data_IF_962375582667
#
_entry.id   IF_962375582667
#
_cell.length_a   1.000
_cell.length_b   1.000
_cell.length_c   1.000
_cell.angle_alpha   90.00
_cell.angle_beta   90.00
_cell.angle_gamma   90.00
#
_symmetry.space_group_name_H-M   'P 1'
#
loop_
_entity.id
_entity.type
_entity.pdbx_description
1 polymer ?
#
# COMPACT_ATOMS: atom_id res chain seq x y z
N UNK A 1 -24.20 18.13 -22.13
CA UNK A 1 -22.71 18.79 -21.36
C UNK A 1 -21.79 17.81 -22.19
N UNK A 2 -20.42 18.87 -22.70
CA UNK A 2 -19.33 18.11 -23.04
C UNK A 2 -18.60 17.24 -22.21
N UNK A 3 -18.40 15.82 -22.66
CA UNK A 3 -17.53 15.12 -21.61
C UNK A 3 -16.07 16.22 -21.57
N UNK A 4 -16.12 15.58 -20.13
CA UNK A 4 -14.74 16.43 -19.38
C UNK A 4 -13.73 15.22 -19.71
N UNK A 5 -12.28 15.12 -19.94
CA UNK A 5 -11.06 14.05 -20.05
C UNK A 5 -9.99 14.95 -19.69
N UNK A 6 -9.52 13.78 -19.00
CA UNK A 6 -8.15 13.93 -18.36
C UNK A 6 -7.31 14.21 -20.07
N UNK A 7 -6.18 14.69 -19.81
CA UNK A 7 -4.96 14.93 -20.44
C UNK A 7 -3.60 14.23 -20.28
N UNK A 8 -4.04 12.89 -21.38
CA UNK A 8 -2.80 11.93 -21.34
C UNK A 8 -1.34 12.82 -21.52
N UNK A 9 -1.11 13.77 -22.15
CA UNK A 9 0.17 14.56 -22.15
C UNK A 9 0.72 15.24 -20.78
N UNK A 10 -0.06 15.65 -20.22
CA UNK A 10 -0.10 15.95 -18.75
C UNK A 10 0.40 14.68 -17.69
N UNK A 11 -0.51 13.86 -17.49
CA UNK A 11 -0.31 13.07 -17.24
C UNK A 11 1.10 12.41 -16.96
N UNK A 12 1.34 12.07 -18.54
CA UNK A 12 2.75 11.49 -18.71
C UNK A 12 3.61 12.60 -18.35
N UNK A 13 3.51 13.82 -18.44
CA UNK A 13 4.95 14.36 -18.23
C UNK A 13 4.73 14.82 -16.67
N UNK A 14 3.72 14.84 -15.57
CA UNK A 14 3.54 15.07 -14.42
C UNK A 14 4.43 13.62 -13.64
N UNK A 15 4.24 12.25 -14.14
CA UNK A 15 4.02 11.07 -13.57
C UNK A 15 5.86 11.10 -14.23
N UNK A 16 6.73 11.64 -14.99
CA UNK A 16 7.94 11.43 -15.54
C UNK A 16 8.79 12.39 -14.78
N UNK A 17 8.20 13.57 -14.44
CA UNK A 17 8.70 14.91 -13.79
C UNK A 17 8.80 13.83 -12.05
N UNK A 18 7.70 13.60 -12.27
CA UNK A 18 7.98 13.13 -10.63
C UNK A 18 9.01 11.83 -10.10
N UNK A 19 9.28 11.33 -11.10
CA UNK A 19 9.66 9.72 -12.02
C UNK A 19 11.24 10.05 -12.05
N UNK A 20 11.65 11.30 -12.30
CA UNK A 20 13.09 11.82 -11.87
C UNK A 20 13.61 12.23 -10.96
N UNK A 21 12.80 12.73 -9.82
CA UNK A 21 13.10 12.88 -8.66
C UNK A 21 13.53 11.54 -7.50
N UNK A 22 15.00 11.61 -7.34
CA UNK A 22 15.09 10.28 -6.52
C UNK A 22 15.41 9.10 -7.08
N UNK A 23 16.17 9.98 -8.19
CA UNK A 23 16.42 8.14 -9.30
C UNK A 23 17.93 7.88 -8.92
N UNK A 24 17.80 6.47 -8.58
CA UNK A 24 19.05 5.08 -7.90
C UNK A 24 19.67 5.15 -9.17
N UNK A 25 21.01 5.26 -8.60
CA UNK A 25 22.07 4.80 -9.49
C UNK A 25 22.43 3.55 -9.74
N UNK A 26 21.80 2.67 -9.37
CA UNK A 26 21.63 1.23 -9.56
C UNK A 26 20.07 0.92 -10.14
N UNK A 27 19.42 1.89 -10.86
CA UNK A 27 18.45 1.80 -11.57
C UNK A 27 17.19 2.40 -10.67
N UNK A 28 15.84 2.39 -11.26
CA UNK A 28 14.49 2.67 -10.65
C UNK A 28 14.81 3.99 -9.66
N UNK A 29 13.60 3.90 -8.81
CA UNK A 29 13.88 5.33 -7.68
C UNK A 29 13.73 4.77 -6.12
N UNK A 30 14.62 5.73 -5.41
CA UNK A 30 14.52 5.78 -3.86
C UNK A 30 14.36 6.92 -3.58
N UNK A 31 13.16 6.86 -2.92
CA UNK A 31 12.08 8.52 -2.51
C UNK A 31 11.78 7.50 -1.02
N UNK A 32 12.70 7.62 -0.19
CA UNK A 32 12.16 7.15 1.11
C UNK A 32 11.49 8.21 1.53
N UNK A 33 10.52 8.10 2.70
CA UNK A 33 9.49 9.21 3.47
C UNK A 33 10.76 10.15 4.25
N UNK A 34 9.92 11.41 4.06
CA UNK A 34 11.27 12.33 4.71
C UNK A 34 12.74 13.10 4.22
N UNK A 35 13.01 12.00 3.43
CA UNK A 35 14.56 11.98 2.65
C UNK A 35 14.51 13.26 1.43
N UNK A 36 15.32 13.98 1.07
CA UNK A 36 15.33 15.25 0.22
C UNK A 36 15.00 15.04 -1.13
N UNK A 37 14.71 14.03 -1.56
CA UNK A 37 14.18 13.62 -2.96
C UNK A 37 12.71 13.61 -2.60
N UNK A 38 12.24 12.91 -1.52
CA UNK A 38 10.50 13.28 -0.74
C UNK A 38 10.19 14.20 -0.69
N UNK A 39 10.59 15.49 -0.29
CA UNK A 39 10.40 16.70 -0.01
C UNK A 39 10.14 17.43 -1.09
N UNK A 40 11.49 17.15 -2.20
CA UNK A 40 11.47 17.87 -3.50
C UNK A 40 9.83 17.43 -4.59
N UNK A 41 10.25 15.68 -4.41
CA UNK A 41 8.47 15.23 -4.87
C UNK A 41 7.54 15.88 -4.53
N UNK A 42 6.79 16.19 -2.90
CA UNK A 42 6.26 17.12 -1.73
C UNK A 42 6.09 18.36 -2.61
N UNK A 43 7.12 18.95 -2.63
CA UNK A 43 6.97 20.85 -3.04
C UNK A 43 6.40 21.03 -4.58
N UNK A 44 7.05 20.08 -5.46
CA UNK A 44 6.93 19.58 -6.76
C UNK A 44 5.22 19.48 -6.94
N UNK A 45 4.75 18.21 -6.40
CA UNK A 45 3.11 18.07 -6.44
C UNK A 45 2.50 19.30 -5.94
N UNK A 46 2.97 19.89 -4.67
CA UNK A 46 2.25 21.12 -4.19
C UNK A 46 2.15 22.02 -5.15
N UNK A 47 3.16 22.24 -6.15
CA UNK A 47 2.81 23.10 -7.05
C UNK A 47 2.16 22.96 -7.89
N UNK A 48 1.83 21.23 -8.79
CA UNK A 48 1.19 21.23 -9.40
C UNK A 48 -0.43 20.93 -9.05
N UNK A 49 -0.64 21.07 -7.92
CA UNK A 49 -2.02 21.23 -7.50
C UNK A 49 -2.43 22.94 -7.37
N UNK A 50 -1.46 23.88 -7.23
CA UNK A 50 -1.53 25.18 -7.43
C UNK A 50 -2.02 25.40 -8.67
N UNK A 51 -1.61 24.84 -9.54
CA UNK A 51 -1.61 25.14 -10.66
C UNK A 51 -3.37 24.03 -11.57
N UNK A 52 -3.92 23.45 -10.24
CA UNK A 52 -4.66 22.64 -10.66
C UNK A 52 -5.78 23.59 -9.97
N UNK A 53 -5.75 24.95 -9.59
CA UNK A 53 -6.83 25.97 -8.29
C UNK A 53 -7.08 25.27 -6.91
N UNK A 54 -5.99 24.37 -6.04
CA UNK A 54 -6.28 23.51 -4.97
C UNK A 54 -5.22 24.52 -4.27
N UNK A 55 -5.45 25.17 -2.81
CA UNK A 55 -4.92 25.56 -1.97
C UNK A 55 -3.82 24.30 -1.34
N UNK A 56 -2.57 24.00 -1.26
CA UNK A 56 -1.71 23.37 -1.17
C UNK A 56 -1.24 23.66 0.51
N UNK A 57 -1.09 22.53 1.14
CA UNK A 57 -0.26 22.49 2.42
C UNK A 57 -0.12 20.94 2.91
N UNK A 58 0.78 21.19 3.98
CA UNK A 58 0.78 19.66 4.55
C UNK A 58 0.62 19.42 6.48
N UNK A 59 -0.15 18.69 6.19
CA UNK A 59 -0.58 18.04 7.89
C UNK A 59 0.64 18.11 8.90
N UNK A 60 0.37 17.76 10.04
CA UNK A 60 1.15 17.54 10.73
C UNK A 60 1.53 16.05 11.07
N UNK A 61 1.03 15.23 10.06
CA UNK A 61 2.04 13.88 9.89
C UNK A 61 2.21 14.20 8.78
N UNK A 62 2.71 14.59 7.90
CA UNK A 62 3.60 14.62 6.81
C UNK A 62 2.44 14.51 5.54
N UNK A 63 1.63 14.35 5.33
CA UNK A 63 0.31 14.16 3.92
C UNK A 63 0.78 15.95 3.40
N UNK A 64 0.61 15.84 2.25
CA UNK A 64 0.53 16.88 1.20
C UNK A 64 -1.35 17.17 1.01
N UNK A 65 -1.77 18.04 1.05
CA UNK A 65 -3.17 18.01 1.01
C UNK A 65 -3.40 19.09 0.02
N UNK A 66 -3.88 19.05 -1.02
CA UNK A 66 -4.69 20.31 -1.23
C UNK A 66 -6.32 19.74 -1.48
N UNK A 67 -6.95 21.23 -1.46
CA UNK A 67 -8.41 21.02 -1.21
C UNK A 67 -8.84 22.43 -1.82
N UNK A 68 -10.25 22.59 -2.59
CA UNK A 68 -11.07 23.59 -3.31
C UNK A 68 -12.18 23.21 -2.48
N UNK A 69 -12.35 24.10 -2.16
CA UNK A 69 -14.07 23.94 -1.40
C UNK A 69 -15.10 23.89 -2.69
N UNK A 70 -16.12 22.96 -1.96
CA UNK A 70 -17.41 22.70 -3.14
C UNK A 70 -18.95 23.94 -2.41
N UNK A 71 -19.61 22.92 -2.82
CA UNK A 71 -20.88 23.87 -1.90
C UNK A 71 -21.35 23.52 -0.95
N UNK A 72 -20.91 22.20 -0.34
CA UNK A 72 -21.39 21.41 0.39
C UNK A 72 -19.70 21.08 1.62
N UNK A 73 -19.91 21.13 2.44
CA UNK A 73 -19.01 21.11 3.64
C UNK A 73 -18.20 19.31 3.66
N UNK A 74 -18.77 18.75 3.48
CA UNK A 74 -18.33 17.38 2.94
C UNK A 74 -17.61 17.21 1.89
N UNK A 75 -16.47 16.20 1.98
CA UNK A 75 -15.69 16.57 0.94
C UNK A 75 -15.11 14.73 0.08
N UNK A 76 -15.28 14.92 -1.24
CA UNK A 76 -14.48 13.48 -1.43
C UNK A 76 -13.17 13.92 -2.17
N UNK A 77 -12.20 12.37 -1.13
CA UNK A 77 -11.39 12.74 -1.08
C UNK A 77 -10.66 11.71 -2.18
N UNK A 78 -9.37 12.54 -2.80
CA UNK A 78 -8.74 11.23 -3.89
C UNK A 78 -7.04 11.45 -3.59
N UNK A 79 -6.51 10.07 -3.78
CA UNK A 79 -5.14 10.22 -3.68
C UNK A 79 -4.60 8.63 -3.62
N UNK A 80 -3.20 9.21 -3.38
CA UNK A 80 -2.12 7.73 -2.93
C UNK A 80 -1.10 8.30 -2.05
N UNK A 81 0.09 7.58 -2.44
CA UNK A 81 1.28 8.36 -1.80
C UNK A 81 2.68 8.67 -2.76
N UNK A 82 3.40 9.22 -2.38
CA UNK A 82 4.48 9.84 -2.66
C UNK A 82 6.01 8.72 -2.84
N UNK A 83 5.99 8.57 -1.35
CA UNK A 83 7.19 7.22 -0.94
C UNK A 83 7.01 6.45 -1.69
N UNK A 84 8.49 5.54 -1.99
CA UNK A 84 8.76 4.75 -3.05
C UNK A 84 9.70 3.22 -1.93
N UNK A 85 9.75 2.53 -2.53
CA UNK A 85 10.91 1.34 -1.53
C UNK A 85 12.01 1.64 -2.65
N UNK A 86 13.28 1.32 -2.32
CA UNK A 86 14.69 1.52 -2.87
C UNK A 86 14.19 0.71 -4.50
N UNK A 87 14.73 1.55 -4.97
CA UNK A 87 14.86 1.07 -6.47
C UNK A 87 13.54 0.76 -6.59
N UNK A 88 12.36 1.61 -6.41
CA UNK A 88 10.95 1.25 -6.80
C UNK A 88 10.77 1.75 -8.28
N UNK A 89 9.20 1.78 -8.85
CA UNK A 89 9.15 2.27 -10.05
C UNK A 89 8.68 3.74 -9.84
N UNK A 90 8.25 4.39 -11.04
CA UNK A 90 7.52 6.11 -11.20
C UNK A 90 6.51 5.57 -11.22
N UNK A 91 5.48 4.54 -10.81
CA UNK A 91 3.66 4.41 -11.34
C UNK A 91 3.43 4.13 -9.54
N UNK A 92 4.19 3.56 -8.94
CA UNK A 92 3.59 3.22 -7.85
C UNK A 92 3.31 4.46 -6.67
N UNK A 93 2.33 4.27 -5.83
CA UNK A 93 1.85 5.67 -5.26
C UNK A 93 1.52 6.90 -6.16
N UNK A 94 2.60 7.18 -6.60
CA UNK A 94 2.72 8.74 -7.61
C UNK A 94 1.57 8.60 -8.61
N UNK A 95 0.84 7.77 -9.11
CA UNK A 95 0.26 7.70 -10.21
C UNK A 95 -1.19 7.90 -9.56
N UNK A 96 -1.62 7.93 -8.70
CA UNK A 96 -2.73 8.12 -8.20
C UNK A 96 -2.65 9.21 -7.74
N UNK A 97 -1.74 10.17 -6.97
CA UNK A 97 -1.30 11.56 -6.47
C UNK A 97 -1.58 11.91 -7.79
N UNK A 98 -0.98 11.56 -8.96
CA UNK A 98 -1.06 12.56 -10.50
C UNK A 98 -1.95 12.48 -11.33
N UNK A 99 -3.05 11.46 -11.05
CA UNK A 99 -4.34 11.36 -11.38
C UNK A 99 -5.71 12.13 -10.84
N UNK A 100 -5.40 12.17 -9.40
CA UNK A 100 -5.96 12.75 -8.68
C UNK A 100 -6.04 14.58 -8.59
N UNK A 101 -4.97 14.93 -9.11
CA UNK A 101 -4.36 16.52 -9.77
C UNK A 101 -4.70 16.91 -10.92
N UNK A 102 -4.81 15.66 -11.75
CA UNK A 102 -5.06 16.05 -12.88
C UNK A 102 -6.63 15.73 -13.19
N UNK A 103 -7.80 15.36 -12.10
CA UNK A 103 -9.06 15.19 -12.22
C UNK A 103 -9.27 16.48 -11.57
N UNK A 104 -8.74 17.02 -10.51
CA UNK A 104 -9.00 18.61 -10.14
C UNK A 104 -8.79 19.53 -11.20
N UNK A 105 -7.78 19.88 -11.77
CA UNK A 105 -7.05 19.95 -13.02
C UNK A 105 -8.24 20.05 -14.26
N UNK A 106 -8.39 19.79 -14.75
CA UNK A 106 -9.61 19.25 -15.95
C UNK A 106 -11.19 20.10 -15.41
N UNK A 107 -11.38 19.74 -14.05
CA UNK A 107 -12.61 20.06 -13.43
C UNK A 107 -12.53 21.89 -13.14
N UNK A 108 -11.05 22.53 -12.81
CA UNK A 108 -10.66 23.58 -12.63
C UNK A 108 -10.94 24.48 -14.02
N UNK A 109 -9.88 23.79 -14.98
CA UNK A 109 -10.00 24.37 -16.49
C UNK A 109 -11.29 24.43 -17.60
N UNK A 110 -12.54 23.36 -17.34
CA UNK A 110 -13.65 23.55 -17.77
C UNK A 110 -14.41 24.34 -16.41
N UNK A 111 -14.24 25.45 -15.69
CA UNK A 111 -14.97 25.75 -14.59
C UNK A 111 -16.27 25.04 -14.36
N UNK A 112 -16.26 23.63 -13.91
CA UNK A 112 -17.39 22.69 -13.16
C UNK A 112 -16.36 22.74 -11.52
N UNK A 113 -17.09 23.29 -11.18
CA UNK A 113 -17.04 23.30 -9.38
C UNK A 113 -17.91 21.64 -9.22
N UNK A 114 -17.60 21.12 -8.16
CA UNK A 114 -18.52 19.87 -7.64
C UNK A 114 -19.01 20.22 -6.38
N UNK A 115 -20.03 20.04 -6.23
CA UNK A 115 -21.17 19.60 -4.83
C UNK A 115 -20.15 19.69 -3.30
N UNK A 116 -19.37 18.67 -3.51
CA UNK A 116 -18.00 18.52 -2.38
C UNK A 116 -17.68 19.37 -2.27
N UNK A 117 -16.60 19.30 -1.69
CA UNK A 117 -15.34 20.04 -1.21
C UNK A 117 -14.21 18.98 -1.78
N UNK A 118 -13.27 19.28 -2.80
CA UNK A 118 -12.19 18.12 -3.41
C UNK A 118 -11.44 18.17 -2.33
N UNK A 119 -10.69 17.31 -2.46
CA UNK A 119 -9.22 17.25 -1.59
C UNK A 119 -8.33 16.28 -1.92
N UNK A 120 -6.90 16.40 -2.89
CA UNK A 120 -6.32 15.01 -2.94
C UNK A 120 -5.59 15.25 -1.58
N UNK A 121 -4.74 13.83 -1.60
CA UNK A 121 -4.30 13.16 -0.56
C UNK A 121 -2.75 12.57 -1.41
N UNK A 122 -1.62 13.21 -1.10
CA UNK A 122 -0.60 12.44 -0.94
C UNK A 122 0.05 11.91 0.74
N UNK A 123 0.19 10.45 1.02
CA UNK A 123 0.04 10.41 2.37
C UNK A 123 1.77 9.77 2.27
N UNK A 124 2.41 10.18 3.22
CA UNK A 124 3.84 9.95 3.54
C UNK A 124 3.84 8.68 4.13
N UNK A 125 5.34 7.67 4.00
CA UNK A 125 5.61 6.22 4.43
C UNK A 125 4.31 5.25 4.16
N UNK A 126 3.68 5.33 3.21
CA UNK A 126 2.96 4.31 3.16
C UNK A 126 3.61 2.69 3.12
N UNK A 127 4.66 2.77 2.32
CA UNK A 127 5.26 1.46 2.27
C UNK A 127 5.90 0.52 3.84
N UNK A 128 6.58 1.68 4.46
CA UNK A 128 6.58 1.12 5.77
C UNK A 128 8.27 1.45 5.49
N UNK A 129 8.95 1.42 4.13
CA UNK A 129 10.17 0.60 4.28
C UNK A 129 10.91 1.32 5.27
N UNK A 130 11.37 3.24 5.70
CA UNK A 130 12.12 3.95 6.30
C UNK A 130 11.93 3.43 7.89
N UNK A 131 10.60 3.08 8.54
CA UNK A 131 10.70 2.83 10.15
C UNK A 131 10.23 1.84 10.07
N UNK A 132 9.51 0.67 9.53
CA UNK A 132 9.24 -0.25 9.26
C UNK A 132 7.50 -0.39 10.07
N UNK A 133 6.86 0.41 9.43
CA UNK A 133 5.42 0.54 9.76
C UNK A 133 5.06 1.14 8.14
N UNK A 134 4.04 0.09 7.42
CA UNK A 134 3.38 0.44 6.49
C UNK A 134 2.03 1.54 7.01
N UNK A 135 1.61 2.26 5.43
CA UNK A 135 0.02 3.04 6.38
C UNK A 135 0.61 4.13 7.35
N UNK A 136 2.22 4.70 7.47
CA UNK A 136 2.34 4.90 8.83
C UNK A 136 1.51 6.39 8.75
N UNK A 137 1.27 6.98 7.60
CA UNK A 137 0.62 8.72 7.85
C UNK A 137 -0.82 8.60 7.84
N UNK A 138 -1.32 7.70 7.04
CA UNK A 138 -2.72 7.88 7.46
C UNK A 138 -3.56 6.82 8.27
N UNK A 139 -2.18 5.80 9.36
CA UNK A 139 -3.16 5.34 10.46
C UNK A 139 -2.68 6.13 11.58
N UNK A 140 -1.88 7.51 11.45
CA UNK A 140 -1.42 8.60 12.19
C UNK A 140 -2.61 9.77 12.53
N UNK A 141 -2.99 9.88 11.06
CA UNK A 141 -4.00 11.03 10.88
C UNK A 141 -5.45 10.42 11.27
N UNK A 142 -5.56 9.02 11.22
CA UNK A 142 -7.14 8.54 11.89
C UNK A 142 -7.00 8.30 13.10
N UNK A 143 -5.62 8.44 13.64
CA UNK A 143 -4.93 7.53 15.67
C UNK A 143 -4.89 6.94 15.76
N UNK A 144 -4.78 6.13 14.67
CA UNK A 144 -4.14 4.12 15.28
C UNK A 144 -2.44 4.32 15.32
N UNK A 145 -1.94 5.50 15.05
CA UNK A 145 -0.54 5.95 15.62
C UNK A 145 -0.36 7.15 16.14
N UNK A 146 -0.28 7.27 17.37
CA UNK A 146 -0.24 8.12 18.24
C UNK A 146 1.16 8.74 18.41
N UNK A 147 1.07 9.90 18.77
CA UNK A 147 2.42 11.04 18.70
C UNK A 147 3.99 9.94 19.49
N UNK A 148 3.47 9.62 20.66
CA UNK A 148 4.10 8.87 21.68
C UNK A 148 5.06 7.42 20.69
N UNK A 149 4.24 6.90 19.49
CA UNK A 149 4.22 5.40 19.09
C UNK A 149 5.38 6.28 17.70
N UNK A 150 5.01 7.60 16.93
CA UNK A 150 5.95 8.16 15.93
C UNK A 150 7.31 8.20 16.51
N UNK A 151 7.38 9.00 18.04
CA UNK A 151 8.75 9.77 18.50
C UNK A 151 9.54 8.14 18.60
N UNK A 152 8.45 6.86 18.63
CA UNK A 152 10.04 5.50 18.41
C UNK A 152 10.13 5.40 17.56
N UNK A 153 9.59 5.34 16.15
CA UNK A 153 9.98 5.33 15.39
C UNK A 153 11.14 6.05 14.70
N UNK A 154 12.16 4.85 14.09
CA UNK A 154 13.00 5.59 13.43
C UNK A 154 13.92 5.32 12.43
N UNK A 155 14.23 5.72 11.47
CA UNK A 155 14.99 5.31 11.00
C UNK A 155 16.27 4.81 10.60
N UNK A 156 16.92 4.35 9.39
CA UNK A 156 18.39 3.70 9.78
C UNK A 156 19.38 4.61 9.98
N UNK A 157 19.04 6.03 10.13
CA UNK A 157 20.04 6.75 10.74
C UNK A 157 19.92 7.20 12.01
N UNK A 158 18.62 6.30 12.93
CA UNK A 158 18.45 6.89 14.35
C UNK A 158 17.47 7.79 14.42
N UNK A 159 17.07 8.59 13.75
CA UNK A 159 16.21 9.67 13.60
C UNK A 159 14.68 9.74 13.18
N UNK A 160 14.24 9.95 14.45
CA UNK A 160 12.59 9.40 14.67
C UNK A 160 11.47 10.26 13.58
N UNK A 161 10.23 9.91 13.74
CA UNK A 161 9.26 10.30 12.27
C UNK A 161 9.24 11.13 13.10
N UNK A 162 8.97 12.03 14.86
CA UNK A 162 8.46 13.10 15.30
C UNK A 162 9.39 14.22 15.07
N UNK A 163 10.69 13.98 14.76
CA UNK A 163 12.13 15.23 14.54
C UNK A 163 11.81 15.31 13.41
N UNK A 164 11.04 14.23 12.25
CA UNK A 164 10.98 14.58 10.81
C UNK A 164 9.51 15.94 10.43
N UNK A 165 8.51 15.14 11.32
CA UNK A 165 7.41 16.03 11.32
C UNK A 165 7.69 17.76 11.47
N UNK A 166 8.52 17.70 13.17
CA UNK A 166 8.84 18.78 13.13
C UNK A 166 10.14 19.90 12.81
N UNK A 167 10.50 19.47 11.76
CA UNK A 167 11.54 19.77 10.99
C UNK A 167 10.75 20.31 9.30
N UNK A 168 9.59 20.03 9.24
CA UNK A 168 8.98 21.08 8.31
C UNK A 168 9.65 21.52 7.03
N UNK A 169 10.74 20.54 6.28
CA UNK A 169 11.29 20.53 5.33
C UNK A 169 10.92 20.66 4.60
N UNK A 170 9.94 20.54 4.23
CA UNK A 170 9.19 20.81 2.95
C UNK A 170 8.72 22.52 2.44
N UNK A 171 8.62 23.20 3.51
CA UNK A 171 8.41 25.36 3.73
C UNK A 171 7.66 25.20 3.42
N UNK A 172 6.17 24.05 2.99
CA UNK A 172 4.54 24.04 2.95
C UNK A 172 3.32 24.92 4.08
N UNK A 173 2.99 25.65 3.72
CA UNK A 173 2.06 25.83 4.98
C UNK A 173 1.18 24.75 5.72
N UNK A 174 0.38 25.02 6.50
CA UNK A 174 -0.09 23.74 7.56
C UNK A 174 -1.61 23.64 6.96
N UNK A 175 -2.19 22.43 6.14
CA UNK A 175 -3.27 22.17 6.04
C UNK A 175 -3.64 21.15 6.80
N UNK A 176 -5.50 20.75 6.63
CA UNK A 176 -5.98 19.49 7.65
C UNK A 176 -6.96 19.51 6.00
N UNK A 177 -7.02 17.90 6.48
CA UNK A 177 -8.09 17.12 5.73
C UNK A 177 -9.57 17.54 6.67
N UNK A 178 -10.63 18.44 5.76
CA UNK A 178 -12.10 18.49 6.72
C UNK A 178 -12.71 16.73 7.18
N UNK A 179 -13.50 17.40 8.56
CA UNK A 179 -13.45 16.09 9.25
C UNK A 179 -14.83 15.15 8.66
N UNK A 180 -15.48 16.38 7.82
CA UNK A 180 -16.72 15.44 7.05
C UNK A 180 -16.23 15.21 5.46
N UNK A 181 -16.19 13.59 5.80
CA UNK A 181 -15.38 13.05 4.34
C UNK A 181 -17.04 11.63 3.65
N UNK A 182 -17.18 12.37 2.60
CA UNK A 182 -18.20 11.36 1.98
C UNK A 182 -17.74 10.05 1.34
N UNK A 183 -17.05 10.23 0.76
CA UNK A 183 -15.64 8.89 0.04
C UNK A 183 -14.04 9.31 -0.08
N UNK A 184 -13.55 8.34 0.11
CA UNK A 184 -12.01 8.49 -0.33
C UNK A 184 -12.11 7.78 -1.40
N UNK A 185 -11.57 7.87 -2.52
CA UNK A 185 -10.69 6.92 -3.99
C UNK A 185 -9.45 7.13 -3.85
N UNK A 186 -8.91 5.82 -4.33
CA UNK A 186 -7.48 5.70 -4.72
C UNK A 186 -7.50 4.93 -6.25
N UNK A 187 -6.46 5.65 -6.84
CA UNK A 187 -6.26 4.90 -8.01
C UNK A 187 -4.86 4.39 -7.63
N UNK A 188 -4.17 3.59 -8.18
CA UNK A 188 -2.67 2.48 -8.08
C UNK A 188 -2.86 1.41 -9.04
N UNK A 189 -1.57 1.07 -9.68
CA UNK A 189 -1.26 -0.26 -10.16
C UNK A 189 -1.74 -0.99 -9.64
N UNK A 190 -2.09 -2.44 -10.41
CA UNK A 190 -2.34 -3.78 -9.90
C UNK A 190 -1.48 -4.22 -9.08
N UNK A 191 -0.19 -4.25 -9.28
CA UNK A 191 1.56 -4.49 -8.75
C UNK A 191 1.34 -6.21 -8.65
N UNK A 192 0.62 -6.86 -9.63
CA UNK A 192 0.22 -8.13 -10.11
C UNK A 192 -0.44 -8.47 -11.26
N UNK A 193 0.00 -9.81 -11.63
CA UNK A 193 -0.36 -9.70 -13.40
C UNK A 193 -1.49 -10.24 -13.94
N UNK A 194 -2.58 -10.01 -12.80
CA UNK A 194 -4.06 -10.96 -13.38
C UNK A 194 -4.77 -9.64 -14.53
N UNK A 195 -4.71 -8.42 -14.29
CA UNK A 195 -5.32 -7.45 -15.31
C UNK A 195 -4.49 -7.88 -16.77
N UNK A 196 -3.57 -8.12 -16.61
CA UNK A 196 -2.71 -8.58 -17.76
C UNK A 196 -2.95 -9.74 -18.63
N UNK A 197 -3.11 -10.95 -17.97
CA UNK A 197 -3.54 -12.12 -18.01
C UNK A 197 -5.31 -12.16 -18.31
N UNK A 198 -5.91 -11.55 -17.75
CA UNK A 198 -7.08 -11.45 -18.52
C UNK A 198 -7.47 -10.59 -19.61
N UNK A 199 -6.46 -10.05 -19.92
CA UNK A 199 -6.24 -8.77 -21.20
C UNK A 199 -7.65 -7.63 -20.82
N UNK A 200 -7.17 -7.21 -19.79
CA UNK A 200 -7.99 -5.95 -18.88
C UNK A 200 -7.17 -4.88 -18.27
N UNK A 201 -7.56 -3.92 -18.82
CA UNK A 201 -6.81 -2.81 -18.73
C UNK A 201 -7.27 -2.27 -16.90
N UNK A 202 -8.30 -2.02 -16.81
CA UNK A 202 -8.62 -1.53 -15.68
C UNK A 202 -9.93 -2.37 -14.54
N UNK A 203 -9.43 -2.47 -13.16
CA UNK A 203 -10.77 -3.23 -12.60
C UNK A 203 -11.51 -2.13 -11.50
N UNK A 204 -12.41 -2.41 -10.40
CA UNK A 204 -12.81 -1.88 -9.40
C UNK A 204 -12.07 -2.93 -7.93
N UNK A 205 -11.35 -2.30 -6.88
CA UNK A 205 -10.88 -3.18 -5.79
C UNK A 205 -12.17 -3.55 -5.14
N UNK A 206 -12.75 -4.50 -4.52
CA UNK A 206 -13.74 -5.38 -3.74
C UNK A 206 -13.43 -5.04 -2.27
N UNK A 207 -11.82 -5.84 -2.12
CA UNK A 207 -11.62 -5.70 -0.59
C UNK A 207 -9.71 -5.50 -0.89
N UNK A 208 -9.00 -5.36 0.65
CA UNK A 208 -7.49 -5.27 0.79
C UNK A 208 -7.59 -6.33 1.64
N UNK A 209 -6.67 -7.32 1.21
CA UNK A 209 -5.53 -8.44 1.47
C UNK A 209 -5.51 -8.33 3.22
N UNK A 210 -6.16 -9.55 4.10
CA UNK A 210 -5.36 -9.33 5.47
C UNK A 210 -4.49 -10.17 5.32
N UNK A 211 -3.50 -10.02 5.82
CA UNK A 211 -1.85 -10.44 6.46
C UNK A 211 -1.76 -10.86 7.85
N UNK A 212 -1.37 -11.98 8.34
CA UNK A 212 -0.58 -12.77 9.39
C UNK A 212 1.09 -12.98 9.07
N UNK A 213 1.12 -13.00 9.99
CA UNK A 213 2.60 -12.69 10.24
C UNK A 213 3.01 -13.12 11.22
N UNK A 214 3.88 -14.14 11.53
CA UNK A 214 4.76 -14.68 12.61
C UNK A 214 5.92 -15.01 13.19
N UNK A 215 7.07 -14.59 13.62
CA UNK A 215 8.21 -14.95 14.08
C UNK A 215 8.23 -16.07 14.48
N UNK A 216 9.17 -17.86 14.08
CA UNK A 216 9.45 -18.64 14.62
C UNK A 216 10.50 -19.04 14.68
N UNK A 217 10.74 -19.99 15.88
CA UNK A 217 12.20 -19.90 16.31
C UNK A 217 11.98 -21.78 15.86
N UNK A 218 13.57 -22.28 15.58
CA UNK A 218 13.24 -23.82 15.19
C UNK A 218 14.53 -23.84 15.95
N UNK A 219 14.83 -24.93 17.17
CA UNK A 219 15.95 -25.31 18.07
C UNK A 219 16.28 -26.98 17.45
N UNK A 220 17.50 -27.13 17.78
CA UNK A 220 17.79 -28.37 16.95
C UNK A 220 19.15 -28.72 18.06
N UNK A 221 20.20 -29.40 17.47
CA UNK A 221 21.10 -29.47 18.13
C UNK A 221 22.54 -29.39 16.88
N UNK A 222 23.36 -28.73 17.51
CA UNK A 222 24.71 -28.14 17.12
C UNK A 222 25.25 -29.33 17.12
N UNK A 223 26.15 -29.55 15.95
CA UNK A 223 27.27 -30.48 16.35
C UNK A 223 28.26 -30.76 14.93
N UNK A 224 29.07 -31.26 15.02
CA UNK A 224 30.29 -31.37 13.98
C UNK A 224 29.66 -32.52 12.70
N UNK A 225 29.28 -31.68 11.23
CA UNK A 225 28.73 -31.78 10.31
C UNK A 225 29.74 -33.32 9.57
N UNK A 226 30.60 -33.86 9.87
CA UNK A 226 31.44 -35.09 9.31
C UNK A 226 31.26 -35.90 10.31
N UNK A 227 31.41 -35.77 11.57
CA UNK A 227 31.01 -37.25 12.39
C UNK A 227 29.98 -37.43 13.25
N UNK A 228 28.88 -36.60 13.02
CA UNK A 228 27.52 -36.66 13.42
C UNK A 228 26.75 -38.00 12.11
N UNK A 229 26.43 -38.57 12.41
CA UNK A 229 25.73 -39.99 11.64
C UNK A 229 24.20 -39.07 11.24
N UNK A 230 24.16 -39.50 10.01
CA UNK A 230 22.61 -38.61 9.39
C UNK A 230 21.68 -38.93 10.29
N UNK A 231 20.96 -40.66 10.85
CA UNK A 231 19.78 -40.54 11.99
C UNK A 231 20.01 -39.78 13.39
N UNK A 232 21.23 -39.54 13.90
CA UNK A 232 21.59 -39.12 15.03
C UNK A 232 21.11 -37.32 15.31
N UNK A 233 21.12 -36.72 13.64
CA UNK A 233 20.77 -35.24 13.39
C UNK A 233 19.46 -35.01 14.11
N UNK A 234 19.47 -33.64 14.77
CA UNK A 234 18.54 -32.55 14.82
C UNK A 234 18.96 -31.47 13.90
N UNK A 235 18.97 -31.40 13.20
CA UNK A 235 18.91 -30.34 12.31
C UNK A 235 18.03 -29.42 11.75
N UNK A 236 17.92 -27.97 12.38
CA UNK A 236 17.15 -27.04 12.57
C UNK A 236 17.38 -26.43 11.14
N UNK A 237 17.88 -26.49 10.13
CA UNK A 237 17.86 -25.98 9.21
C UNK A 237 16.95 -27.22 8.03
N UNK A 238 17.44 -28.17 8.12
CA UNK A 238 16.34 -29.44 7.68
C UNK A 238 14.75 -29.04 7.56
N UNK A 239 14.58 -28.46 9.40
CA UNK A 239 12.70 -28.31 9.62
C UNK A 239 12.62 -27.27 8.88
N UNK A 240 13.39 -26.00 9.12
CA UNK A 240 12.84 -25.06 8.09
C UNK A 240 12.70 -25.41 6.72
N UNK A 241 13.40 -26.04 5.83
CA UNK A 241 13.06 -26.46 4.82
C UNK A 241 11.66 -26.98 4.29
N UNK A 242 11.77 -27.89 5.21
CA UNK A 242 10.17 -28.53 5.22
C UNK A 242 9.16 -27.79 5.53
N UNK A 243 8.96 -26.77 6.59
CA UNK A 243 8.75 -25.59 6.92
C UNK A 243 8.04 -24.44 5.47
N UNK A 244 9.46 -24.61 4.98
CA UNK A 244 9.07 -22.99 3.22
C UNK A 244 8.80 -23.87 2.69
N UNK A 245 8.55 -25.52 2.00
CA UNK A 245 7.80 -26.11 1.43
C UNK A 245 6.55 -26.22 1.71
N UNK A 246 6.24 -26.74 3.47
CA UNK A 246 4.87 -26.48 3.63
C UNK A 246 4.33 -25.38 3.52
N UNK A 247 4.26 -24.22 3.89
CA UNK A 247 4.03 -22.98 3.21
C UNK A 247 3.52 -22.51 2.17
N UNK A 248 4.52 -23.00 1.48
CA UNK A 248 3.97 -23.31 -0.16
C UNK A 248 2.76 -24.09 -0.39
N UNK A 249 3.04 -25.52 0.17
CA UNK A 249 2.14 -26.72 -0.52
C UNK A 249 0.16 -26.11 0.20
N UNK A 250 0.48 -25.65 1.50
CA UNK A 250 -0.64 -25.27 1.92
C UNK A 250 -1.65 -24.05 1.22
N UNK A 251 -0.86 -23.05 0.77
CA UNK A 251 -0.79 -21.77 0.27
C UNK A 251 -1.34 -22.30 -0.84
N UNK A 252 -0.75 -22.97 -1.80
CA UNK A 252 -1.57 -23.69 -3.34
C UNK A 252 -2.55 -24.53 -3.03
N UNK A 253 -3.25 -25.09 -1.99
CA UNK A 253 -4.06 -26.09 -1.75
C UNK A 253 -5.46 -25.29 -1.84
N UNK A 254 -5.57 -23.67 -1.10
CA UNK A 254 -6.13 -22.93 -1.57
C UNK A 254 -7.00 -22.05 -2.54
N UNK A 255 -6.17 -22.50 -3.55
CA UNK A 255 -6.61 -22.43 -5.52
C UNK A 255 -6.84 -20.88 -5.39
N UNK A 256 -5.78 -20.02 -4.95
CA UNK A 256 -5.74 -18.34 -5.61
C UNK A 256 -6.19 -17.79 -4.40
N UNK A 257 -7.28 -18.32 -3.51
CA UNK A 257 -7.69 -17.54 -2.09
C UNK A 257 -6.65 -17.65 -1.36
N UNK A 258 -5.32 -17.87 -1.42
CA UNK A 258 -4.17 -17.60 -0.27
C UNK A 258 -2.51 -17.38 -0.92
N UNK A 259 -1.96 -16.72 -0.22
CA UNK A 259 -0.56 -16.73 -0.06
C UNK A 259 0.48 -17.17 0.87
N UNK A 260 0.96 -17.30 0.87
CA UNK A 260 2.15 -18.00 2.05
C UNK A 260 3.56 -17.68 1.61
N UNK A 261 4.47 -16.89 2.47
CA UNK A 261 5.65 -17.06 2.16
C UNK A 261 6.60 -16.69 3.56
N UNK A 262 8.14 -17.12 3.10
CA UNK A 262 8.77 -17.31 4.63
C UNK A 262 10.16 -16.32 3.44
N UNK A 263 10.37 -15.14 3.73
CA UNK A 263 11.37 -13.88 3.11
C UNK A 263 12.41 -13.97 3.87
N UNK A 264 12.54 -14.07 5.75
CA UNK A 264 13.05 -14.17 6.56
C UNK A 264 13.62 -15.39 7.06
N UNK A 265 15.02 -15.97 6.86
CA UNK A 265 15.74 -16.48 7.46
C UNK A 265 17.52 -16.58 8.11
N UNK A 266 17.13 -16.87 8.97
CA UNK A 266 18.48 -16.71 10.25
C UNK A 266 19.09 -17.52 10.72
N UNK A 267 20.15 -18.77 10.19
CA UNK A 267 20.84 -19.84 10.39
C UNK A 267 22.28 -19.65 11.58
N UNK A 268 21.69 -20.00 12.47
CA UNK A 268 22.95 -20.26 13.39
C UNK A 268 23.69 -21.69 13.52
N UNK A 269 24.93 -21.96 13.51
CA UNK A 269 26.04 -20.70 13.61
C UNK A 269 26.35 -20.60 12.57
N UNK A 270 25.61 -20.85 10.99
CA UNK A 270 26.25 -20.36 10.24
C UNK A 270 27.25 -20.73 9.40
N UNK A 271 27.89 -21.84 9.95
CA UNK A 271 29.14 -22.58 9.49
C UNK A 271 28.99 -23.60 8.88
N UNK A 272 30.14 -23.45 7.42
CA UNK A 272 29.89 -24.70 6.86
C UNK A 272 30.26 -26.13 7.87
N UNK A 273 30.76 -26.20 7.95
CA UNK A 273 31.58 -27.99 8.86
C UNK A 273 30.62 -28.19 10.16
N UNK A 274 29.35 -27.17 10.62
CA UNK A 274 28.37 -27.54 11.58
C UNK A 274 27.14 -27.65 11.23
N UNK A 275 26.19 -28.63 12.04
CA UNK A 275 24.94 -28.88 11.72
C UNK A 275 24.60 -27.52 12.63
N UNK A 276 23.54 -26.91 11.60
CA UNK A 276 22.71 -26.00 12.24
C UNK A 276 21.59 -26.07 13.56
N UNK A 277 21.63 -25.35 14.64
CA UNK A 277 21.33 -26.38 15.91
C UNK A 277 20.36 -25.29 15.95
N UNK A 278 20.13 -24.05 15.20
CA UNK A 278 18.92 -22.92 15.08
C UNK A 278 18.32 -22.33 14.21
N UNK A 279 17.33 -22.15 13.54
CA UNK A 279 16.78 -21.01 13.02
C UNK A 279 15.88 -20.28 13.34
N UNK A 280 15.99 -19.19 13.30
CA UNK A 280 15.07 -17.60 13.50
C UNK A 280 14.04 -17.48 11.42
N UNK A 281 13.00 -17.21 11.96
CA UNK A 281 12.37 -16.97 10.27
C UNK A 281 11.58 -16.39 10.70
N UNK A 282 10.77 -16.09 9.67
CA UNK A 282 8.75 -15.28 9.54
C UNK A 282 8.08 -15.99 8.23
N UNK A 283 6.91 -16.43 9.31
CA UNK A 283 5.94 -17.07 8.17
C UNK A 283 5.01 -15.66 8.01
N UNK A 284 4.63 -15.26 6.62
CA UNK A 284 3.56 -14.48 6.36
C UNK A 284 2.79 -14.95 5.03
N UNK A 285 1.47 -14.82 6.09
CA UNK A 285 0.52 -14.95 5.38
C UNK A 285 -0.83 -14.44 4.56
N UNK A 286 -1.44 -14.12 3.22
CA UNK A 286 -2.45 -13.32 3.06
C UNK A 286 -3.52 -14.02 2.30
N UNK A 287 -4.67 -13.73 2.64
CA UNK A 287 -5.63 -13.84 2.16
C UNK A 287 -7.07 -12.98 2.28
N UNK A 288 -7.92 -12.45 0.91
CA UNK A 288 -8.85 -11.78 1.29
C UNK A 288 -9.91 -12.08 2.51
N UNK A 289 -10.00 -13.60 2.48
CA UNK A 289 -11.01 -13.94 3.05
C UNK A 289 -10.80 -14.50 4.65
N UNK A 290 -11.20 -13.87 5.74
CA UNK A 290 -10.54 -14.04 7.11
C UNK A 290 -10.44 -15.28 7.61
N UNK A 291 -11.31 -16.23 7.26
CA UNK A 291 -11.56 -17.67 7.20
C UNK A 291 -10.83 -18.54 6.57
N UNK A 292 -10.35 -18.11 5.09
CA UNK A 292 -9.26 -18.31 5.11
C UNK A 292 -8.28 -18.61 5.07
N UNK A 293 -7.66 -17.50 6.07
CA UNK A 293 -6.34 -16.75 6.50
C UNK A 293 -6.58 -17.80 7.69
N UNK A 294 -7.27 -17.75 8.48
CA UNK A 294 -6.83 -18.18 9.93
C UNK A 294 -6.95 -20.18 10.09
N UNK A 295 -7.90 -20.69 8.74
CA UNK A 295 -7.49 -21.87 8.22
C UNK A 295 -6.17 -21.77 7.96
N UNK A 296 -5.42 -21.32 7.21
CA UNK A 296 -4.45 -21.62 6.48
C UNK A 296 -3.28 -22.12 7.86
N UNK A 297 -3.29 -20.22 8.41
CA UNK A 297 -2.45 -20.72 10.30
C UNK A 297 -2.55 -21.74 10.63
N UNK A 298 -3.96 -22.14 11.08
CA UNK A 298 -3.80 -23.33 11.84
C UNK A 298 -3.36 -24.76 11.13
N UNK A 299 -3.50 -24.71 10.01
CA UNK A 299 -2.92 -25.86 9.27
C UNK A 299 -1.46 -25.81 8.75
N UNK A 300 -0.35 -24.33 8.91
CA UNK A 300 0.82 -24.10 8.66
C UNK A 300 0.64 -24.50 10.38
N UNK A 301 0.66 -24.11 11.50
CA UNK A 301 0.73 -24.57 12.78
C UNK A 301 0.93 -26.12 13.55
N UNK A 302 0.14 -26.34 12.46
CA UNK A 302 0.09 -28.04 12.66
C UNK A 302 1.16 -29.08 11.80
N UNK A 303 1.28 -28.39 10.94
CA UNK A 303 2.48 -29.06 9.97
C UNK A 303 3.76 -28.72 10.36
N UNK A 304 3.77 -27.90 11.18
CA UNK A 304 5.52 -27.21 11.87
C UNK A 304 5.30 -28.36 12.94
N UNK A 305 4.37 -28.75 14.28
CA UNK A 305 4.51 -29.37 14.60
C UNK A 305 4.65 -31.21 14.43
N UNK A 306 4.19 -31.28 13.11
CA UNK A 306 4.78 -32.66 12.84
C UNK A 306 6.19 -33.04 12.20
N UNK A 307 6.29 -31.79 11.35
CA UNK A 307 8.04 -31.30 10.91
C UNK A 307 8.86 -31.01 12.32
N UNK A 308 8.33 -31.23 13.46
CA UNK A 308 9.23 -31.03 14.80
C UNK A 308 8.97 -32.33 15.20
N UNK A 309 8.60 -33.18 15.40
CA UNK A 309 8.06 -34.32 15.99
C UNK A 309 9.27 -35.29 14.95
N UNK A 310 8.93 -34.86 13.68
CA UNK A 310 9.79 -35.89 12.22
C UNK A 310 11.61 -35.83 12.85
N UNK A 311 11.70 -34.75 12.71
CA UNK A 311 13.28 -34.43 12.84
C UNK A 311 14.05 -34.08 14.71
N UNK A 312 13.02 -34.18 15.31
CA UNK A 312 13.57 -33.94 16.96
C UNK A 312 13.77 -32.88 17.74
N UNK A 313 13.08 -31.51 16.72
CA UNK A 313 13.45 -30.28 16.76
C UNK A 313 11.92 -29.99 18.06
N UNK A 314 12.73 -28.84 18.37
CA UNK A 314 11.68 -27.53 19.06
C UNK A 314 11.24 -26.54 18.43
N UNK A 315 10.10 -25.93 17.77
CA UNK A 315 9.41 -25.08 16.85
C UNK A 315 8.45 -24.01 17.96
N UNK A 316 8.81 -22.60 17.86
CA UNK A 316 8.53 -22.48 18.76
C UNK A 316 7.64 -20.92 17.94
N UNK A 317 6.33 -20.50 18.45
CA UNK A 317 5.80 -19.02 18.05
C UNK A 317 5.84 -18.23 18.76
N UNK A 318 6.57 -17.22 17.70
CA UNK A 318 6.07 -15.68 18.46
C UNK A 318 4.70 -15.30 18.30
N UNK A 319 4.18 -14.16 18.60
CA UNK A 319 2.87 -13.33 18.72
C UNK A 319 2.67 -13.51 17.28
N UNK A 320 1.59 -13.82 16.39
CA UNK A 320 1.05 -13.62 15.42
C UNK A 320 0.57 -12.10 15.36
N UNK A 321 0.95 -11.51 14.84
CA UNK A 321 0.78 -9.71 14.38
C UNK A 321 -0.31 -10.00 13.12
N UNK A 322 -1.80 -9.07 13.20
CA UNK A 322 -2.52 -9.54 12.39
C UNK A 322 -3.39 -8.33 12.13
N UNK A 323 -3.52 -7.84 10.63
CA UNK A 323 -3.93 -7.32 9.69
C UNK A 323 -5.16 -7.68 9.40
N UNK A 324 -6.56 -7.64 9.69
CA UNK A 324 -7.42 -8.16 8.85
C UNK A 324 -7.82 -8.15 7.85
N UNK A 325 -8.47 -8.73 6.92
CA UNK A 325 -8.58 -8.16 5.34
C UNK A 325 -9.64 -7.13 5.81
N UNK A 326 -10.25 -5.79 4.73
CA UNK A 326 -11.02 -4.96 4.72
C UNK A 326 -11.74 -4.61 3.44
N UNK A 327 -13.08 -4.84 3.74
CA UNK A 327 -13.73 -4.80 2.24
C UNK A 327 -13.69 -3.48 2.43
N UNK A 328 -13.59 -3.35 1.15
CA UNK A 328 -14.24 -1.81 0.48
C UNK A 328 -15.50 -1.60 0.80
N UNK A 329 -16.01 0.12 0.45
CA UNK A 329 -17.73 0.14 0.43
C UNK A 329 -18.16 0.00 -0.86
N UNK A 330 -19.12 -0.55 -0.62
CA UNK A 330 -19.66 -1.58 -1.97
C UNK A 330 -20.34 0.34 -2.90
N UNK A 331 -20.84 0.86 -2.72
CA UNK A 331 -21.28 2.51 -3.09
C UNK A 331 -20.30 3.12 -3.54
N UNK A 332 -19.06 2.83 -3.40
CA UNK A 332 -17.34 3.40 -4.17
C UNK A 332 -17.44 2.53 -4.89
N UNK A 333 -17.08 1.39 -4.86
CA UNK A 333 -16.87 0.22 -5.33
C UNK A 333 -18.09 0.32 -6.94
N UNK A 334 -19.24 0.65 -6.50
CA UNK A 334 -20.50 0.25 -7.87
C UNK A 334 -20.23 2.24 -8.37
N UNK A 335 -20.01 2.87 -7.86
CA UNK A 335 -19.80 3.95 -8.55
C UNK A 335 -18.79 3.92 -9.44
N UNK A 336 -16.79 3.36 -8.87
CA UNK A 336 -16.07 2.59 -9.79
C UNK A 336 -16.51 2.01 -10.57
N UNK A 337 -17.17 0.48 -10.69
CA UNK A 337 -17.60 -0.17 -11.69
C UNK A 337 -18.54 0.73 -13.11
N UNK A 338 -19.20 1.84 -12.42
CA UNK A 338 -20.05 2.34 -13.47
C UNK A 338 -18.96 3.53 -13.73
N UNK A 339 -18.08 4.13 -13.68
CA UNK A 339 -17.48 4.80 -13.99
C UNK A 339 -16.33 3.98 -15.65
N UNK A 340 -15.87 3.06 -14.93
CA UNK A 340 -15.53 1.79 -16.07
C UNK A 340 -16.44 1.74 -17.43
N UNK A 341 -17.63 1.28 -16.62
CA UNK A 341 -18.44 0.91 -18.24
C UNK A 341 -18.68 2.66 -18.57
N UNK A 342 -18.91 3.67 -18.31
CA UNK A 342 -19.08 4.82 -19.07
C UNK A 342 -17.71 4.98 -19.68
N UNK A 343 -16.45 4.72 -19.33
CA UNK A 343 -15.42 4.87 -20.02
C UNK A 343 -14.86 3.83 -20.90
N UNK A 344 -16.64 3.08 -21.17
CA UNK A 344 -16.04 1.93 -22.37
C UNK A 344 -15.44 0.69 -22.34
N UNK A 345 -15.02 0.27 -20.66
CA UNK A 345 -14.41 -0.87 -20.69
C UNK A 345 -15.77 -1.85 -20.02
N UNK A 346 -15.03 -2.87 -20.43
CA UNK A 346 -16.19 -4.14 -19.33
C UNK A 346 -15.82 -4.02 -17.72
N UNK A 347 -16.65 -4.00 -17.03
CA UNK A 347 -16.32 -4.12 -15.48
C UNK A 347 -15.54 -5.51 -14.93
N UNK A 348 -14.75 -5.55 -14.04
CA UNK A 348 -14.30 -6.19 -13.75
C UNK A 348 -13.82 -5.71 -12.04
N UNK A 349 -14.22 -6.61 -10.98
CA UNK A 349 -13.52 -6.83 -9.67
C UNK A 349 -12.69 -7.80 -9.10
N UNK A 350 -11.58 -7.17 -8.18
CA UNK A 350 -10.31 -7.73 -8.28
C UNK A 350 -10.53 -7.34 -6.43
N UNK A 351 -9.73 -8.50 -5.46
CA UNK A 351 -8.97 -7.98 -4.23
C UNK A 351 -7.88 -7.47 -4.68
N UNK A 352 -7.32 -6.46 -3.98
CA UNK A 352 -6.10 -6.24 -3.38
C UNK A 352 -5.18 -6.97 -2.70
N UNK A 353 -4.17 -7.67 -3.27
CA UNK A 353 -3.21 -8.46 -2.75
C UNK A 353 -2.29 -7.55 -1.78
N UNK A 354 -2.23 -6.16 -1.75
CA UNK A 354 -1.08 -5.16 -1.10
C UNK A 354 -1.76 -4.38 -0.35
N UNK A 355 -1.29 -3.72 0.87
CA UNK A 355 -1.69 -3.14 1.27
C UNK A 355 -1.71 -1.34 0.99
N UNK A 356 -3.08 -0.67 1.47
CA UNK A 356 -2.71 0.78 0.93
C UNK A 356 -3.75 1.49 1.60
N UNK A 357 -3.38 2.80 1.63
CA UNK A 357 -3.85 3.90 2.40
C UNK A 357 -5.74 3.59 2.75
N UNK A 358 -6.14 3.38 1.26
CA UNK A 358 -7.30 3.21 1.25
C UNK A 358 -8.07 1.88 2.34
N UNK A 359 -7.04 0.56 2.42
CA UNK A 359 -7.22 0.39 3.73
C UNK A 359 -7.30 0.39 5.15
N UNK A 360 -6.81 1.32 5.47
CA UNK A 360 -6.87 2.81 6.52
C UNK A 360 -8.34 2.97 6.51
N UNK A 361 -8.37 3.89 5.84
CA UNK A 361 -9.46 5.07 5.88
C UNK A 361 -10.87 4.46 5.64
N UNK A 362 -11.01 3.31 4.84
CA UNK A 362 -12.22 2.36 4.61
C UNK A 362 -12.85 1.81 6.24
N UNK A 363 -12.05 1.89 7.34
CA UNK A 363 -12.70 1.57 8.63
C UNK A 363 -13.17 2.83 9.20
N UNK A 364 -13.17 3.92 8.71
CA UNK A 364 -13.71 5.01 8.76
C UNK A 364 -14.85 5.81 8.35
N UNK A 365 -14.67 5.73 7.17
CA UNK A 365 -15.00 6.71 5.65
C UNK A 365 -15.46 5.55 5.02
N UNK A 366 -16.46 5.56 3.99
CA UNK A 366 -16.52 5.06 2.65
C UNK A 366 -15.08 5.12 1.82
N UNK A 367 -14.64 4.17 1.36
CA UNK A 367 -13.44 4.02 0.67
C UNK A 367 -13.64 3.08 -0.70
N UNK A 368 -12.90 3.14 -1.59
CA UNK A 368 -12.90 2.60 -3.21
C UNK A 368 -11.80 2.45 -3.58
N UNK A 369 -11.12 1.82 -4.58
CA UNK A 369 -9.78 2.15 -5.10
C UNK A 369 -10.33 1.58 -6.71
N UNK A 370 -9.44 2.00 -7.33
CA UNK A 370 -9.32 1.55 -8.59
C UNK A 370 -7.84 0.52 -9.53
N UNK A 371 -7.44 -0.07 -9.99
CA UNK A 371 -6.21 -0.63 -10.62
C UNK A 371 -6.40 -0.49 -12.07
N UNK A 372 -4.93 -0.26 -12.30
CA UNK A 372 -4.62 -0.55 -13.89
C UNK A 372 -3.76 -1.41 -14.32
N UNK A 373 -3.61 -2.18 -15.40
CA UNK A 373 -2.32 -2.77 -15.20
C UNK A 373 -1.08 -2.69 -14.88
N UNK A 374 -0.96 -3.52 -14.60
CA UNK A 374 1.21 -3.50 -14.68
C UNK A 374 1.66 -4.74 -15.46
N UNK A 375 2.66 -4.25 -16.42
CA UNK A 375 3.09 -4.76 -17.05
C UNK A 375 4.01 -5.82 -16.79
N UNK A 376 3.83 -7.28 -16.75
CA UNK A 376 4.40 -8.60 -15.69
C UNK A 376 3.90 -9.23 -14.75
N UNK A 377 2.79 -7.69 -14.18
CA UNK A 377 2.41 -7.57 -12.81
C UNK A 377 4.29 -7.16 -11.80
N UNK A 378 4.78 -6.11 -13.13
CA UNK A 378 6.03 -6.30 -11.77
C UNK A 378 5.72 -4.97 -11.04
N UNK A 379 6.16 -5.02 -9.49
CA UNK A 379 5.94 -3.51 -9.05
C UNK A 379 7.13 -3.65 -7.88
N UNK A 380 7.49 -2.60 -7.27
CA UNK A 380 8.72 -2.72 -6.20
C UNK A 380 10.06 -2.99 -7.30
N UNK A 381 10.67 -2.59 -8.01
CA UNK A 381 11.27 -2.99 -9.00
C UNK A 381 11.83 -1.51 -10.31
N UNK A 382 12.67 -1.41 -10.51
CA UNK A 382 13.11 -0.47 -11.97
C UNK A 382 12.40 -0.86 -13.30
N UNK A 383 11.85 -2.00 -13.11
CA UNK A 383 11.37 -2.38 -14.43
C UNK A 383 10.02 -2.73 -14.45
N UNK A 384 9.47 -1.47 -13.23
CA UNK A 384 7.84 -1.45 -13.36
C UNK A 384 7.62 -0.45 -14.67
N UNK A 385 6.36 -1.18 -15.02
CA UNK A 385 5.69 -0.56 -16.02
C UNK A 385 4.34 -0.40 -16.30
N UNK A 386 3.60 0.76 -16.37
CA UNK A 386 2.19 0.82 -17.18
C UNK A 386 1.85 1.05 -18.58
N UNK A 387 1.17 0.75 -18.50
CA UNK A 387 0.94 0.82 -20.19
C UNK A 387 0.27 2.87 -20.65
N UNK A 388 0.71 3.38 -21.32
CA UNK A 388 -0.25 5.18 -20.57
C UNK A 388 -1.16 5.23 -21.03
N UNK A 389 -1.90 4.55 -22.00
CA UNK A 389 -3.35 4.65 -22.80
C UNK A 389 -3.96 3.76 -20.91
N UNK A 390 -3.36 2.80 -20.07
CA UNK A 390 -3.39 2.39 -19.06
C UNK A 390 -4.26 3.49 -17.78
N UNK A 391 -2.30 4.45 -17.91
CA UNK A 391 -2.84 5.14 -17.43
C UNK A 391 -3.99 6.42 -16.97
N UNK A 392 -4.19 6.63 -18.57
CA UNK A 392 -4.96 7.49 -18.87
C UNK A 392 -6.39 6.80 -18.57
N UNK A 393 -6.65 5.95 -18.95
CA UNK A 393 -8.23 5.02 -18.50
C UNK A 393 -8.43 4.81 -17.24
N UNK A 394 -7.28 5.00 -16.50
CA UNK A 394 -7.58 4.49 -14.97
C UNK A 394 -7.82 6.21 -14.33
N UNK A 395 -7.38 6.77 -14.88
CA UNK A 395 -7.47 8.80 -14.53
C UNK A 395 -8.58 9.33 -15.16
N UNK A 396 -9.06 8.64 -15.93
CA UNK A 396 -10.70 8.72 -17.02
C UNK A 396 -11.73 8.00 -15.85
N UNK A 397 -11.12 6.73 -15.51
CA UNK A 397 -12.21 6.24 -14.53
C UNK A 397 -12.32 6.99 -13.16
N UNK A 398 -11.23 7.56 -12.79
CA UNK A 398 -11.26 8.30 -11.25
C UNK A 398 -11.93 9.28 -11.45
N UNK A 399 -11.54 10.24 -12.48
CA UNK A 399 -12.88 11.87 -12.58
C UNK A 399 -14.01 11.42 -12.82
N UNK A 400 -14.67 10.41 -13.38
CA UNK A 400 -15.71 9.48 -13.75
C UNK A 400 -16.32 9.43 -12.17
N UNK A 401 -16.12 8.65 -11.30
CA UNK A 401 -15.97 8.02 -10.23
C UNK A 401 -15.88 8.79 -8.89
N UNK A 402 -15.28 10.05 -9.31
CA UNK A 402 -15.84 12.09 -8.23
C UNK A 402 -17.20 12.33 -8.77
N UNK A 403 -17.18 12.30 -10.05
CA UNK A 403 -18.61 12.98 -10.68
C UNK A 403 -19.82 12.02 -10.30
N UNK A 404 -20.07 10.91 -10.43
CA UNK A 404 -20.94 9.44 -9.60
C UNK A 404 -21.03 9.93 -8.35
N UNK A 405 -19.94 9.83 -7.68
CA UNK A 405 -20.07 10.39 -6.10
C UNK A 405 -20.38 11.70 -5.65
N UNK A 406 -20.28 12.52 -6.35
CA UNK A 406 -20.47 14.17 -6.23
C UNK A 406 -22.14 14.91 -6.36
N UNK A 407 -22.54 13.30 -7.60
CA UNK A 407 -24.12 13.71 -7.73
C UNK A 407 -24.96 12.63 -6.82
N UNK A 408 -24.03 11.86 -5.81
CA UNK A 408 -24.97 11.19 -5.48
C UNK A 408 -25.46 11.71 -4.12
N UNK A 409 -26.41 11.04 -3.09
CA UNK A 409 -26.68 11.79 -1.89
C UNK A 409 -25.52 11.49 -0.43
N UNK A 410 -25.14 11.96 -0.21
CA UNK A 410 -24.32 12.00 1.07
C UNK A 410 -24.21 11.40 2.09
N UNK A 411 -23.16 10.47 2.15
CA UNK A 411 -22.62 9.96 3.14
C UNK A 411 -22.69 10.05 4.47
N UNK A 412 -22.40 11.31 4.58
CA UNK A 412 -21.91 11.87 6.32
C UNK A 412 -21.14 11.94 6.96
N UNK A 413 -20.03 11.01 6.78
CA UNK A 413 -19.22 10.29 7.56
C UNK A 413 -17.67 11.23 8.01
N UNK A 414 -17.47 10.89 9.27
CA UNK A 414 -16.37 11.28 10.07
C UNK A 414 -15.52 11.05 10.42
N UNK A 415 -14.22 11.55 9.64
CA UNK A 415 -12.63 10.73 10.00
C UNK A 415 -12.63 11.32 11.53
N UNK A 416 -12.04 10.25 12.08
CA UNK A 416 -11.35 10.80 13.77
C UNK A 416 -9.99 11.35 13.77
N UNK A 417 -10.15 12.17 12.86
CA UNK A 417 -8.48 13.01 12.97
C UNK A 417 -7.99 13.49 13.82
N UNK A 418 -7.05 12.78 14.26
CA UNK A 418 -5.84 12.75 15.23
C UNK A 418 -5.04 14.04 15.35
N UNK A 419 -5.68 15.26 14.80
CA UNK A 419 -4.75 16.54 14.52
C UNK A 419 -4.70 17.06 16.49
N UNK A 420 -3.69 17.63 16.69
CA UNK A 420 -3.57 18.03 18.27
C UNK A 420 -4.42 19.73 17.74
N UNK A 421 -5.35 19.35 19.24
CA UNK A 421 -6.12 20.90 19.19
C UNK A 421 -4.97 21.51 19.51
N UNK A 422 -5.05 23.34 18.77
CA UNK A 422 -4.28 24.29 18.96
C UNK A 422 -4.72 25.25 20.03
#
# INVERSE_FOLDING_TARGET
MATIKVSPRRLRERIEQLGAIGRDPAGGLTRLPFAPAHVEAVQRSAQMLHEAGLDAGVDEFGNLIGQRAGRRDAALLAGSHLDTVPQGGIFDGALGVVAAIECAQVLHDAGRPLQHSLVVMAFADEEGHAFGVGTMSSRALVGELGRSRLAQLRDGTGRSVDEYLRARAHGLPAARVPAEVDAYVELHIEQGPVLEQMGRTVAAVESITGILRAPVVIEGRAAHAGTTPMPARADALVGAADLVLAVRELALAESGRAVGTIGRVHVQPGATNVIPGRVDLTVELRSPEAKVLETLRGAVEDRAQKIAGLHGLKMAWGRWDRSPPVPLDPRVRDAVVGAIERCGHPPLTLPSWAGHDAGVLSRYVPAGMIFVVSTGGLSHSPDERTPWDAVETGAQVLLETLLLLDEAPGMNRRLPLAYTTR
#
